data_IF_047206658660
#
_entry.id   IF_047206658660
#
_cell.length_a   1.000
_cell.length_b   1.000
_cell.length_c   1.000
_cell.angle_alpha   90.00
_cell.angle_beta   90.00
_cell.angle_gamma   90.00
#
_symmetry.space_group_name_H-M   'P 1'
#
loop_
_entity.id
_entity.type
_entity.pdbx_description
1 polymer ?
#
# COMPACT_ATOMS: atom_id res chain seq x y z
N UNK A 1 -16.42 -9.99 25.84
CA UNK A 1 -15.85 -9.01 26.89
C UNK A 1 -13.85 -8.79 26.57
N UNK A 2 -13.48 -9.89 25.72
CA UNK A 2 -12.23 -10.08 25.28
C UNK A 2 -12.00 -9.00 24.64
N UNK A 3 -12.60 -8.72 23.21
CA UNK A 3 -12.59 -8.09 22.35
C UNK A 3 -12.61 -6.48 22.98
N UNK A 4 -13.58 -6.14 23.91
CA UNK A 4 -13.44 -4.46 24.11
C UNK A 4 -12.39 -4.46 25.23
N UNK A 5 -11.60 -5.29 25.81
CA UNK A 5 -10.35 -5.17 26.31
C UNK A 5 -8.96 -5.36 25.47
N UNK A 6 -8.94 -5.35 24.46
CA UNK A 6 -7.97 -6.07 23.28
C UNK A 6 -7.93 -4.46 22.30
N UNK A 7 -9.50 -3.81 21.99
CA UNK A 7 -9.95 -2.53 21.95
C UNK A 7 -9.33 -1.82 22.78
N UNK A 8 -9.58 -1.57 24.15
CA UNK A 8 -8.87 -0.70 25.05
C UNK A 8 -7.17 -0.73 24.83
N UNK A 9 -6.64 -1.69 24.91
CA UNK A 9 -5.13 -2.15 25.04
C UNK A 9 -4.93 -1.22 23.32
N UNK A 10 -5.31 -1.86 22.40
CA UNK A 10 -4.85 -1.04 21.29
C UNK A 10 -4.86 0.67 21.55
N UNK A 11 -5.85 0.64 21.95
CA UNK A 11 -6.02 2.68 21.80
C UNK A 11 -5.36 3.01 23.04
N UNK A 12 -5.42 2.60 23.82
CA UNK A 12 -4.39 3.43 25.13
C UNK A 12 -2.97 3.17 24.35
N UNK A 13 -2.26 2.00 24.17
CA UNK A 13 -1.24 1.42 23.64
C UNK A 13 -1.01 2.82 22.28
N UNK A 14 -1.48 2.76 21.37
CA UNK A 14 -1.38 3.49 19.66
C UNK A 14 -1.33 4.92 20.27
N UNK A 15 -2.47 5.31 21.44
CA UNK A 15 -2.65 6.84 21.64
C UNK A 15 -1.09 7.12 22.31
N UNK A 16 -0.76 6.32 23.47
CA UNK A 16 0.38 6.86 24.39
C UNK A 16 2.11 6.50 23.57
N UNK A 17 2.14 5.70 21.86
CA UNK A 17 2.92 5.25 21.82
C UNK A 17 3.36 6.75 20.51
N UNK A 18 2.21 7.12 19.74
CA UNK A 18 2.03 7.82 19.11
C UNK A 18 2.17 9.38 19.84
N UNK A 19 1.88 9.61 21.16
CA UNK A 19 2.14 10.95 21.53
C UNK A 19 3.82 11.05 21.81
N UNK A 20 4.09 9.89 22.48
CA UNK A 20 5.93 9.43 22.42
C UNK A 20 6.22 10.07 20.91
N UNK A 21 6.12 9.28 19.88
CA UNK A 21 6.97 9.69 18.63
C UNK A 21 6.97 11.18 18.06
N UNK A 22 5.21 12.30 18.09
CA UNK A 22 5.39 13.53 18.20
C UNK A 22 6.23 13.79 18.97
N UNK A 23 6.48 13.91 20.50
CA UNK A 23 7.82 14.42 21.34
C UNK A 23 9.24 14.09 20.47
N UNK A 24 9.52 12.86 20.08
CA UNK A 24 10.50 12.30 19.16
C UNK A 24 10.67 13.31 17.66
N UNK A 25 9.32 13.84 17.47
CA UNK A 25 9.24 14.44 16.02
C UNK A 25 9.22 13.73 14.96
N UNK A 26 8.65 12.66 15.36
CA UNK A 26 8.48 11.68 14.06
C UNK A 26 7.06 12.15 14.40
N UNK A 27 6.35 11.50 13.12
CA UNK A 27 4.66 11.45 12.74
C UNK A 27 3.94 10.01 13.80
N UNK A 28 2.85 10.29 14.23
CA UNK A 28 2.63 9.55 15.76
C UNK A 28 2.35 8.50 14.47
N UNK A 29 1.65 7.84 13.62
CA UNK A 29 1.34 6.84 13.07
C UNK A 29 2.58 5.56 13.36
N UNK A 30 3.97 6.37 13.13
CA UNK A 30 5.49 5.24 13.22
C UNK A 30 5.06 4.84 14.91
N UNK A 31 5.00 5.11 15.86
CA UNK A 31 4.66 5.08 17.30
C UNK A 31 3.35 4.05 16.93
N UNK A 32 2.10 4.37 16.58
CA UNK A 32 1.32 3.39 16.32
C UNK A 32 1.48 2.18 16.02
N UNK A 33 2.60 2.08 14.71
CA UNK A 33 2.53 0.66 13.93
C UNK A 33 3.90 -0.02 14.93
N UNK A 34 4.58 0.64 15.71
CA UNK A 34 5.82 0.10 16.51
C UNK A 34 4.92 -0.48 17.58
N UNK A 35 4.06 -0.16 18.38
CA UNK A 35 3.61 -0.52 19.44
C UNK A 35 2.49 -1.28 19.04
N UNK A 36 1.63 -1.16 17.73
CA UNK A 36 1.15 -2.58 17.18
C UNK A 36 1.99 -3.53 16.94
N UNK A 37 3.65 -3.77 16.83
CA UNK A 37 4.25 -4.75 16.23
C UNK A 37 4.78 -5.89 18.04
N UNK A 38 4.61 -4.80 18.60
CA UNK A 38 4.99 -5.49 20.21
C UNK A 38 4.26 -5.68 20.93
N UNK A 39 2.93 -4.93 20.96
CA UNK A 39 1.83 -5.73 21.66
C UNK A 39 1.20 -7.08 20.64
N UNK A 40 1.29 -6.86 19.49
CA UNK A 40 0.47 -8.04 18.77
C UNK A 40 1.59 -9.45 18.61
N UNK A 41 1.57 -10.31 18.15
CA UNK A 41 1.69 -11.85 18.16
C UNK A 41 3.22 -12.02 17.54
N UNK A 42 3.67 -10.93 17.04
CA UNK A 42 5.02 -10.92 16.58
C UNK A 42 6.36 -10.98 17.90
N UNK A 43 5.55 -10.16 18.88
CA UNK A 43 6.95 -9.86 20.05
C UNK A 43 5.99 -10.55 20.98
N UNK A 44 4.96 -9.73 22.02
CA UNK A 44 4.59 -10.16 23.30
C UNK A 44 3.16 -11.17 23.15
N UNK A 45 2.68 -10.96 21.51
CA UNK A 45 1.12 -11.60 21.88
C UNK A 45 -0.19 -11.18 22.64
N UNK A 46 -0.20 -10.11 23.04
CA UNK A 46 -0.63 -9.73 23.86
C UNK A 46 -2.37 -9.68 23.20
N UNK A 47 -2.27 -9.29 21.79
CA UNK A 47 -3.10 -8.83 21.27
C UNK A 47 -3.16 -10.23 19.74
N UNK A 48 -4.30 -10.93 19.97
CA UNK A 48 -4.34 -11.98 19.31
C UNK A 48 -4.81 -11.40 17.37
N UNK A 49 -4.35 -12.27 16.52
CA UNK A 49 -4.75 -11.94 15.45
C UNK A 49 -6.32 -12.79 14.78
N UNK A 50 -7.30 -11.59 15.11
CA UNK A 50 -8.33 -11.97 14.88
C UNK A 50 -9.13 -11.66 13.54
N UNK A 51 -9.98 -12.37 13.05
CA UNK A 51 -10.62 -11.51 11.91
C UNK A 51 -11.55 -10.55 12.23
N UNK A 52 -11.80 -10.23 13.54
CA UNK A 52 -12.43 -9.30 13.77
C UNK A 52 -11.43 -7.39 13.80
N UNK A 53 -10.44 -8.07 14.51
CA UNK A 53 -9.52 -6.87 14.56
C UNK A 53 -9.00 -6.58 12.97
N UNK A 54 -9.01 -7.83 12.05
CA UNK A 54 -8.85 -7.40 11.03
C UNK A 54 -9.35 -6.58 10.06
N UNK A 55 -11.09 -7.41 10.41
CA UNK A 55 -12.08 -6.29 9.04
C UNK A 55 -12.12 -4.49 9.80
N UNK A 56 -11.70 -4.45 11.38
CA UNK A 56 -11.94 -3.22 11.99
C UNK A 56 -10.53 -2.38 11.48
N UNK A 57 -9.79 -2.93 11.04
CA UNK A 57 -8.44 -2.11 10.49
C UNK A 57 -8.59 -1.89 9.32
N UNK A 58 -9.43 -2.95 8.44
CA UNK A 58 -9.66 -2.39 6.83
C UNK A 58 -10.65 -1.02 6.49
N UNK A 59 -11.54 -1.46 8.06
CA UNK A 59 -12.95 -0.16 7.73
C UNK A 59 -11.86 1.04 8.14
N UNK A 60 -11.02 1.14 9.31
CA UNK A 60 -10.26 1.99 9.57
C UNK A 60 -9.55 2.85 8.79
N UNK A 61 -9.03 1.90 7.45
CA UNK A 61 -8.01 2.40 6.35
C UNK A 61 -8.94 2.91 5.35
N UNK A 62 -10.08 2.18 4.99
CA UNK A 62 -10.61 3.13 4.32
C UNK A 62 -11.57 3.99 4.35
N UNK A 63 -11.74 4.54 5.73
CA UNK A 63 -12.43 5.66 6.35
C UNK A 63 -11.30 6.59 6.16
N UNK A 64 -9.71 6.09 6.66
CA UNK A 64 -8.78 6.89 6.56
C UNK A 64 -8.38 7.91 4.85
N UNK A 65 -8.38 6.76 3.89
CA UNK A 65 -8.45 7.05 2.67
C UNK A 65 -9.88 7.98 1.78
N UNK A 66 -10.86 7.99 2.59
CA UNK A 66 -11.59 8.41 1.99
C UNK A 66 -11.76 9.61 2.73
N UNK A 67 -11.80 10.16 4.02
CA UNK A 67 -11.67 11.58 4.41
C UNK A 67 -10.08 12.19 4.04
N UNK A 68 -9.26 11.78 3.74
CA UNK A 68 -8.25 12.08 3.02
C UNK A 68 -8.70 12.89 1.09
N UNK A 69 -9.05 11.90 0.66
CA UNK A 69 -10.05 11.89 -0.77
C UNK A 69 -10.80 13.14 -0.46
N UNK A 70 -12.02 13.60 1.01
CA UNK A 70 -12.47 14.89 0.67
C UNK A 70 -11.63 15.98 1.44
N UNK A 71 -10.02 16.08 1.65
CA UNK A 71 -9.42 17.06 2.24
C UNK A 71 -8.62 17.41 0.88
N UNK A 72 -8.65 16.67 0.21
CA UNK A 72 -7.95 16.90 -1.11
C UNK A 72 -8.50 17.46 -2.22
N UNK A 73 -7.36 18.69 -2.58
CA UNK A 73 -7.92 19.67 -4.15
C UNK A 73 -8.11 18.90 -5.01
N UNK A 74 -8.75 18.36 -5.80
CA UNK A 74 -9.08 17.65 -7.18
C UNK A 74 -8.60 18.40 -8.34
N UNK A 75 -8.43 19.87 -8.36
CA UNK A 75 -8.55 20.93 -9.26
C UNK A 75 -7.00 20.41 -9.07
N UNK A 76 -6.40 20.68 -7.89
CA UNK A 76 -4.61 20.90 -7.64
C UNK A 76 -4.12 19.38 -8.65
N UNK A 77 -4.94 18.17 -7.91
CA UNK A 77 -4.62 16.90 -8.71
C UNK A 77 -4.59 16.79 -10.41
N UNK A 78 -5.44 17.40 -11.04
CA UNK A 78 -5.47 17.80 -12.51
C UNK A 78 -4.14 18.71 -12.74
N UNK A 79 -3.82 19.85 -12.31
CA UNK A 79 -3.03 20.71 -12.59
C UNK A 79 -1.80 19.96 -12.47
N UNK A 80 -1.41 19.42 -10.98
CA UNK A 80 -0.16 18.92 -11.19
C UNK A 80 -0.08 16.82 -11.53
N UNK A 81 -1.07 16.42 -12.87
CA UNK A 81 -0.88 15.42 -13.81
C UNK A 81 0.18 15.01 -14.23
N UNK A 82 0.79 16.02 -14.61
CA UNK A 82 2.67 15.95 -14.98
C UNK A 82 3.04 15.40 -14.32
N UNK A 83 3.72 16.53 -13.28
CA UNK A 83 4.51 15.87 -12.10
C UNK A 83 4.32 14.48 -11.39
N UNK A 84 3.08 14.34 -11.11
CA UNK A 84 2.01 12.92 -10.45
C UNK A 84 2.65 12.25 -11.39
N UNK A 85 2.50 12.04 -12.11
CA UNK A 85 3.07 11.10 -13.70
C UNK A 85 4.61 10.99 -13.62
N UNK A 86 5.22 11.57 -13.88
CA UNK A 86 6.67 11.89 -14.19
C UNK A 86 6.94 10.89 -12.37
N UNK A 87 6.69 10.93 -11.18
CA UNK A 87 6.70 10.54 -10.15
C UNK A 87 6.40 9.17 -10.34
N UNK A 88 5.43 8.74 -10.18
CA UNK A 88 4.96 7.62 -10.84
C UNK A 88 5.14 6.67 -11.15
N UNK A 89 5.75 7.22 -12.63
CA UNK A 89 6.65 5.97 -13.58
C UNK A 89 8.06 5.92 -13.16
N UNK A 90 8.71 6.91 -12.21
CA UNK A 90 9.69 6.85 -11.85
C UNK A 90 9.90 6.26 -10.94
N UNK A 91 8.76 6.09 -9.55
CA UNK A 91 8.33 5.31 -8.46
C UNK A 91 8.63 4.11 -9.09
N UNK A 92 7.67 3.64 -10.27
CA UNK A 92 7.83 2.20 -10.37
C UNK A 92 9.52 1.51 -11.36
N UNK A 93 10.02 2.42 -12.23
CA UNK A 93 11.00 2.09 -13.19
C UNK A 93 11.98 2.09 -12.14
N UNK A 94 12.63 2.54 -11.25
CA UNK A 94 13.51 2.69 -10.39
C UNK A 94 13.19 1.45 -9.70
N UNK A 95 12.89 1.09 -8.65
CA UNK A 95 12.67 0.41 -7.62
C UNK A 95 12.54 -1.44 -8.57
N UNK A 96 11.60 -1.02 -9.52
CA UNK A 96 11.39 -2.26 -10.18
C UNK A 96 12.95 -3.05 -11.21
N UNK A 97 13.64 -1.72 -11.62
CA UNK A 97 15.07 -2.16 -12.11
C UNK A 97 16.02 -2.36 -11.02
N UNK A 98 15.90 -1.78 -9.96
CA UNK A 98 16.85 -2.18 -8.85
C UNK A 98 16.33 -3.35 -8.19
N UNK A 99 15.44 -3.85 -8.16
CA UNK A 99 14.95 -5.27 -7.46
C UNK A 99 15.20 -6.30 -8.08
N UNK A 100 15.15 -6.02 -9.99
CA UNK A 100 15.15 -7.02 -10.29
C UNK A 100 16.34 -7.31 -10.46
N UNK A 101 17.26 -6.28 -10.51
CA UNK A 101 18.78 -6.56 -10.92
C UNK A 101 19.80 -6.76 -9.01
N UNK A 102 18.73 -6.85 -8.34
CA UNK A 102 19.45 -7.12 -6.41
C UNK A 102 18.75 -8.55 -6.80
N UNK A 103 17.53 -8.96 -7.86
CA UNK A 103 17.26 -10.45 -8.07
C UNK A 103 18.39 -11.19 -8.22
N UNK A 104 18.80 -10.90 -9.45
CA UNK A 104 19.58 -11.67 -10.27
C UNK A 104 20.69 -12.06 -9.39
N UNK A 105 21.36 -10.76 -8.49
CA UNK A 105 22.84 -11.01 -7.61
C UNK A 105 22.47 -11.65 -6.72
N UNK A 106 21.56 -11.74 -6.15
CA UNK A 106 21.13 -13.28 -5.08
C UNK A 106 21.16 -14.00 -5.36
N UNK A 107 20.78 -14.69 -6.82
CA UNK A 107 20.52 -15.92 -7.90
C UNK A 107 19.66 -16.47 -8.08
N UNK A 108 18.43 -15.26 -8.06
CA UNK A 108 17.17 -15.52 -8.37
C UNK A 108 16.90 -15.96 -9.49
N UNK A 109 15.79 -16.84 -9.80
CA UNK A 109 15.65 -16.85 -11.37
C UNK A 109 14.77 -15.23 -12.01
N UNK A 110 14.80 -15.28 -13.30
CA UNK A 110 14.22 -14.26 -13.98
C UNK A 110 12.68 -14.08 -13.21
N UNK A 111 12.11 -15.14 -12.88
CA UNK A 111 10.47 -14.52 -12.33
C UNK A 111 10.66 -14.55 -11.35
N UNK A 112 10.91 -14.60 -10.32
CA UNK A 112 11.15 -14.00 -8.93
C UNK A 112 12.21 -12.91 -8.64
N UNK A 113 12.92 -12.51 -10.07
CA UNK A 113 13.96 -11.32 -9.99
C UNK A 113 12.53 -10.47 -10.38
N UNK A 114 11.76 -10.34 -11.17
CA UNK A 114 11.09 -9.47 -11.69
C UNK A 114 9.85 -9.29 -10.62
N UNK A 115 9.30 -10.31 -10.04
CA UNK A 115 8.36 -10.15 -9.01
C UNK A 115 9.25 -9.28 -7.76
N UNK A 116 10.62 -9.39 -7.62
CA UNK A 116 10.62 -8.70 -6.18
C UNK A 116 10.77 -6.83 -6.71
N UNK A 117 11.15 -7.08 -7.88
CA UNK A 117 11.03 -5.51 -8.45
C UNK A 117 9.46 -4.94 -8.28
N UNK A 118 8.53 -5.80 -8.60
CA UNK A 118 7.38 -5.39 -8.49
C UNK A 118 6.69 -4.81 -7.13
N UNK A 119 7.04 -5.91 -5.98
CA UNK A 119 6.85 -5.69 -4.76
C UNK A 119 7.44 -4.27 -4.03
N UNK A 120 9.07 -4.06 -4.68
CA UNK A 120 9.89 -3.03 -4.44
C UNK A 120 8.98 -1.84 -4.68
N UNK A 121 8.10 -1.77 -5.93
CA UNK A 121 7.56 -0.56 -6.68
C UNK A 121 6.27 -0.38 -6.27
N UNK A 122 5.48 -1.18 -5.40
CA UNK A 122 4.09 -1.15 -4.43
C UNK A 122 4.19 -0.02 -3.64
N UNK A 123 3.91 1.31 -3.47
CA UNK A 123 3.72 2.35 -2.60
C UNK A 123 2.68 2.02 -1.49
N UNK A 124 2.68 2.65 0.06
CA UNK A 124 1.49 2.45 0.65
C UNK A 124 1.09 3.74 1.11
N UNK A 125 -0.14 4.27 0.14
CA UNK A 125 -0.59 5.63 0.02
C UNK A 125 -1.19 6.07 1.64
N UNK A 126 -1.77 4.68 2.43
CA UNK A 126 -2.30 4.94 3.81
C UNK A 126 -1.67 5.60 4.86
N UNK A 127 -0.72 5.20 5.06
CA UNK A 127 0.72 5.65 5.47
C UNK A 127 1.20 6.90 5.25
N UNK A 128 0.92 7.40 4.12
CA UNK A 128 2.05 8.34 3.46
C UNK A 128 0.69 9.45 4.04
N UNK A 129 -0.45 9.58 3.79
CA UNK A 129 -1.84 10.50 3.79
C UNK A 129 -1.58 10.72 5.10
N UNK A 130 -1.77 9.51 6.17
CA UNK A 130 -1.82 9.47 7.62
C UNK A 130 -0.47 11.15 7.77
N UNK A 131 1.05 10.81 7.42
CA UNK A 131 1.70 11.37 7.92
C UNK A 131 1.97 12.52 7.33
N UNK A 132 1.21 12.76 6.49
CA UNK A 132 1.17 14.06 5.86
C UNK A 132 0.32 14.50 6.41
N UNK A 133 -0.61 14.25 7.01
CA UNK A 133 -2.49 14.57 7.76
C UNK A 133 -1.82 15.76 8.96
N UNK A 134 -0.78 14.45 9.99
CA UNK A 134 -0.16 14.37 11.24
C UNK A 134 0.44 16.41 11.31
N UNK A 135 1.25 16.11 10.25
CA UNK A 135 2.37 17.14 9.98
C UNK A 135 2.02 18.20 9.39
N UNK A 136 0.46 18.75 8.97
CA UNK A 136 -0.22 19.56 8.61
C UNK A 136 0.14 19.92 6.93
N UNK A 137 0.13 18.98 6.19
CA UNK A 137 1.06 19.25 4.72
C UNK A 137 0.31 18.39 3.86
N UNK A 138 -1.59 18.18 4.43
CA UNK A 138 -2.18 17.36 2.79
C UNK A 138 -2.63 18.09 1.88
N UNK A 139 -2.44 19.54 1.88
CA UNK A 139 -2.76 20.72 1.17
C UNK A 139 -1.42 21.22 0.10
N UNK A 140 -0.81 20.47 0.37
CA UNK A 140 0.65 21.49 -0.85
C UNK A 140 0.20 20.74 -1.88
N UNK A 141 1.61 21.57 -2.62
CA UNK A 141 1.58 21.01 -4.08
C UNK A 141 2.42 19.77 -3.95
N UNK A 142 3.76 19.63 -3.19
CA UNK A 142 3.78 18.28 -2.96
C UNK A 142 3.24 16.97 -2.39
N UNK A 143 2.29 17.60 -1.80
CA UNK A 143 1.50 15.99 -1.17
C UNK A 143 0.74 15.88 -2.28
N UNK A 144 -0.23 17.02 -3.05
CA UNK A 144 -0.69 16.51 -4.60
C UNK A 144 -0.04 15.56 -5.63
N UNK A 145 1.28 16.25 -5.77
CA UNK A 145 2.23 15.29 -6.39
C UNK A 145 2.27 13.99 -6.08
N UNK A 146 2.25 13.78 -4.78
CA UNK A 146 2.58 12.39 -4.19
C UNK A 146 0.94 11.73 -4.34
N UNK A 147 0.23 12.29 -3.64
CA UNK A 147 -1.62 11.43 -3.73
C UNK A 147 -1.85 11.13 -5.35
N UNK A 148 -1.51 12.07 -6.27
CA UNK A 148 -2.04 11.89 -7.79
C UNK A 148 -0.84 10.64 -8.77
N UNK A 149 0.69 10.49 -7.89
CA UNK A 149 1.49 9.54 -8.32
C UNK A 149 0.96 8.32 -7.59
N UNK A 150 0.40 8.02 -5.82
CA UNK A 150 0.60 7.24 -5.63
C UNK A 150 -1.23 6.82 -6.27
N UNK A 151 -2.28 7.23 -7.07
CA UNK A 151 -3.34 6.46 -7.30
C UNK A 151 -2.94 6.04 -8.86
N UNK A 152 -1.84 6.77 -9.49
CA UNK A 152 -1.37 6.23 -10.37
C UNK A 152 -0.40 4.58 -10.66
N UNK A 153 0.41 4.87 -9.53
CA UNK A 153 1.18 3.54 -8.94
C UNK A 153 0.06 2.60 -8.69
N UNK A 154 -1.20 2.72 -7.95
CA UNK A 154 -1.77 1.79 -7.56
C UNK A 154 -2.34 0.92 -8.72
N UNK A 155 -2.70 1.62 -10.26
CA UNK A 155 -3.37 1.24 -11.17
C UNK A 155 -2.52 0.54 -12.17
N UNK A 156 -1.01 0.95 -11.51
CA UNK A 156 0.43 0.54 -12.80
C UNK A 156 0.46 -0.69 -12.58
N UNK A 157 0.77 -0.59 -11.50
CA UNK A 157 1.40 -1.65 -10.51
C UNK A 157 0.54 -3.12 -10.26
N UNK A 158 -0.85 -2.65 -10.20
CA UNK A 158 -1.66 -3.59 -10.69
C UNK A 158 -1.32 -4.80 -11.99
N UNK A 159 -1.54 -3.62 -13.04
CA UNK A 159 -1.48 -4.13 -14.65
C UNK A 159 -0.08 -4.95 -14.70
N UNK A 160 1.10 -3.98 -14.35
CA UNK A 160 2.38 -4.89 -14.27
C UNK A 160 2.15 -6.18 -13.66
N UNK A 161 1.68 -6.52 -12.54
CA UNK A 161 1.48 -7.80 -11.91
C UNK A 161 0.74 -8.78 -12.32
N UNK A 162 -0.11 -8.38 -12.93
CA UNK A 162 -0.86 -9.23 -13.70
C UNK A 162 -0.50 -9.80 -15.36
N UNK A 163 0.51 -8.92 -15.98
CA UNK A 163 1.25 -9.30 -16.72
C UNK A 163 2.79 -9.94 -16.30
N UNK A 164 3.26 -9.96 -15.46
CA UNK A 164 3.89 -10.70 -14.49
C UNK A 164 3.59 -11.95 -14.45
N UNK A 165 2.15 -12.08 -13.74
CA UNK A 165 1.36 -13.55 -13.32
C UNK A 165 1.57 -14.15 -14.76
N UNK A 166 0.55 -13.51 -15.52
CA UNK A 166 0.99 -13.78 -16.91
C UNK A 166 1.73 -14.86 -18.02
N UNK A 167 3.19 -14.08 -17.77
CA UNK A 167 4.42 -14.42 -18.12
C UNK A 167 4.88 -15.52 -17.34
N UNK A 168 5.16 -15.46 -16.18
CA UNK A 168 5.88 -16.00 -15.61
C UNK A 168 5.46 -16.97 -14.10
N UNK A 169 4.10 -16.91 -14.53
CA UNK A 169 2.92 -18.06 -13.75
C UNK A 169 2.65 -19.20 -14.51
N UNK A 170 3.34 -20.46 -13.32
CA UNK A 170 3.35 -21.96 -14.05
C UNK A 170 2.62 -22.11 -15.02
N UNK A 171 3.38 -22.82 -16.51
CA UNK A 171 2.69 -23.24 -17.23
C UNK A 171 2.13 -24.31 -16.93
N UNK A 172 0.44 -24.14 -16.78
CA UNK A 172 -0.25 -25.19 -17.36
C UNK A 172 -1.49 -25.07 -18.10
N UNK A 173 -1.50 -23.66 -18.60
CA UNK A 173 -2.14 -23.34 -19.75
C UNK A 173 -1.72 -22.39 -20.52
N UNK A 174 -1.86 -22.54 -21.87
CA UNK A 174 -1.49 -21.76 -23.31
C UNK A 174 -1.80 -20.34 -22.68
N UNK A 175 -1.09 -19.05 -22.83
CA UNK A 175 -1.46 -18.11 -22.58
C UNK A 175 -3.23 -17.43 -23.73
N UNK A 176 -3.08 -18.32 -24.84
CA UNK A 176 -4.19 -18.09 -25.88
C UNK A 176 -5.58 -18.71 -25.01
N UNK A 177 -5.04 -19.87 -24.43
CA UNK A 177 -6.48 -20.11 -23.70
C UNK A 177 -7.46 -20.06 -22.38
N UNK A 178 -6.27 -18.72 -21.32
CA UNK A 178 -6.67 -17.87 -20.64
C UNK A 178 -7.68 -17.06 -21.03
N UNK A 179 -7.17 -16.11 -22.20
CA UNK A 179 -7.58 -15.19 -22.68
C UNK A 179 -8.62 -15.42 -23.77
N UNK A 180 -8.80 -16.91 -24.07
CA UNK A 180 -9.90 -16.81 -24.71
C UNK A 180 -10.88 -17.40 -23.86
N UNK A 181 -11.06 -17.71 -22.46
CA UNK A 181 -12.19 -18.56 -21.46
C UNK A 181 -12.28 -16.82 -20.83
N UNK A 182 -11.89 -15.80 -20.75
CA UNK A 182 -12.00 -15.30 -20.02
C UNK A 182 -12.82 -14.36 -21.28
N UNK A 183 -12.60 -13.94 -22.18
CA UNK A 183 -13.63 -13.86 -23.66
C UNK A 183 -14.79 -14.36 -23.64
N UNK A 184 -14.81 -15.42 -23.35
CA UNK A 184 -16.01 -16.26 -23.57
C UNK A 184 -17.10 -16.31 -22.09
N UNK A 185 -16.21 -16.25 -21.40
CA UNK A 185 -16.93 -16.37 -19.92
C UNK A 185 -17.71 -14.55 -20.09
N UNK A 186 -16.79 -13.35 -20.70
CA UNK A 186 -17.52 -12.30 -20.52
C UNK A 186 -18.50 -12.09 -21.75
N UNK A 187 -18.71 -12.70 -22.83
CA UNK A 187 -19.66 -12.70 -23.82
C UNK A 187 -21.08 -13.67 -22.90
N UNK A 188 -20.56 -14.98 -22.92
CA UNK A 188 -21.80 -15.25 -22.10
C UNK A 188 -22.15 -14.85 -21.12
N UNK A 189 -22.34 -13.46 -20.52
CA UNK A 189 -22.57 -12.49 -19.25
C UNK A 189 -23.63 -11.38 -20.17
N UNK A 190 -24.05 -11.76 -20.94
CA UNK A 190 -24.77 -10.54 -21.73
C UNK A 190 -25.54 -11.15 -23.04
#
# INVERSE_FOLDING_TARGET
MHFILELAIILIATKLAGHVSVLLKQPAVLGELVVGIVIGPALLGWIPNSDTIHLLSEVGVILLMFIAGLETDLDGLRQNARPSSAAAIGGIIFPLGFGYLAGLILGMDLAHAVFLGLILSATSVSITVQSLKEMGKLQTRESTTILGAAVLDDILVIILLAFAMSFFGESDQSTLLVIGEKYCSSLLLF
#
